data_IF_593804476568
#
_entry.id   IF_593804476568
#
_cell.length_a   1.000
_cell.length_b   1.000
_cell.length_c   1.000
_cell.angle_alpha   90.00
_cell.angle_beta   90.00
_cell.angle_gamma   90.00
#
_symmetry.space_group_name_H-M   'P 1'
#
loop_
_entity.id
_entity.type
_entity.pdbx_description
1 polymer ?
2 non-polymer ?
3 water ?
#
# COMPACT_ATOMS: atom_id res chain seq x y z
N UNK A 11 13.35 17.26 3.47
CA UNK A 11 12.69 16.04 3.82
C UNK A 11 11.42 16.21 4.61
N UNK A 12 11.48 16.00 5.93
CA UNK A 12 10.28 16.06 6.77
C UNK A 12 9.58 17.42 6.69
N UNK A 13 10.32 18.48 6.37
CA UNK A 13 9.72 19.80 6.31
C UNK A 13 8.63 19.87 5.23
N UNK A 14 8.72 19.02 4.23
CA UNK A 14 7.78 19.07 3.12
C UNK A 14 6.41 18.52 3.47
N UNK A 15 6.29 17.92 4.66
CA UNK A 15 5.06 17.20 5.03
C UNK A 15 4.30 17.82 6.20
N UNK A 16 4.68 19.04 6.60
CA UNK A 16 4.07 19.65 7.78
C UNK A 16 2.67 20.23 7.51
N UNK A 17 2.33 20.38 6.24
CA UNK A 17 0.99 20.75 5.85
C UNK A 17 0.25 19.64 5.11
N UNK A 18 -0.81 20.04 4.40
CA UNK A 18 -1.58 19.11 3.59
C UNK A 18 -0.96 19.08 2.19
N UNK A 19 -0.63 17.88 1.73
CA UNK A 19 0.11 17.68 0.48
C UNK A 19 -0.77 16.96 -0.54
N UNK A 20 -0.93 17.51 -1.74
CA UNK A 20 -1.70 16.76 -2.74
C UNK A 20 -0.96 15.51 -3.18
N UNK A 21 -1.71 14.46 -3.52
CA UNK A 21 -1.13 13.18 -3.90
C UNK A 21 -1.70 12.75 -5.24
N UNK A 22 -0.83 12.21 -6.09
CA UNK A 22 -1.21 11.55 -7.34
C UNK A 22 -0.59 10.17 -7.33
N UNK A 23 -1.40 9.14 -7.64
CA UNK A 23 -0.93 7.76 -7.76
C UNK A 23 -1.29 7.27 -9.15
N UNK A 24 -0.31 6.67 -9.83
CA UNK A 24 -0.53 6.09 -11.15
C UNK A 24 0.09 4.72 -11.19
N UNK A 25 -0.72 3.74 -11.60
CA UNK A 25 -0.32 2.34 -11.64
C UNK A 25 -0.67 1.75 -13.00
N UNK A 26 0.31 1.07 -13.60
CA UNK A 26 0.05 0.20 -14.73
C UNK A 26 0.29 -1.22 -14.25
N UNK A 27 -0.67 -2.09 -14.53
CA UNK A 27 -0.60 -3.47 -14.09
C UNK A 27 -0.84 -4.50 -15.20
N UNK A 28 -0.32 -5.69 -14.97
CA UNK A 28 -0.52 -6.83 -15.85
C UNK A 28 -0.55 -8.05 -14.94
N UNK A 29 -1.72 -8.66 -14.78
CA UNK A 29 -1.86 -9.85 -13.93
C UNK A 29 -2.37 -10.98 -14.82
N UNK A 30 -1.55 -12.02 -15.00
CA UNK A 30 -1.89 -13.14 -15.87
C UNK A 30 -2.27 -12.66 -17.28
N UNK A 31 -1.68 -11.54 -17.71
CA UNK A 31 -1.93 -11.02 -19.05
C UNK A 31 -3.07 -10.02 -19.13
N UNK A 32 -3.83 -9.87 -18.04
CA UNK A 32 -4.89 -8.86 -17.96
C UNK A 32 -4.27 -7.53 -17.62
N UNK A 33 -4.32 -6.59 -18.57
CA UNK A 33 -3.70 -5.29 -18.40
C UNK A 33 -4.71 -4.32 -17.87
N UNK A 34 -4.27 -3.46 -16.97
CA UNK A 34 -5.14 -2.46 -16.38
C UNK A 34 -4.33 -1.30 -15.89
N UNK A 35 -5.01 -0.17 -15.67
CA UNK A 35 -4.38 1.00 -15.09
C UNK A 35 -5.27 1.59 -14.01
N UNK A 36 -4.64 2.23 -13.03
CA UNK A 36 -5.33 2.85 -11.93
C UNK A 36 -4.74 4.24 -11.75
N UNK A 37 -5.58 5.22 -11.47
CA UNK A 37 -5.14 6.54 -11.08
C UNK A 37 -5.84 6.92 -9.79
N UNK A 38 -5.07 7.46 -8.84
CA UNK A 38 -5.63 7.97 -7.61
C UNK A 38 -5.24 9.40 -7.35
N UNK A 39 -6.15 10.15 -6.74
CA UNK A 39 -5.86 11.51 -6.32
C UNK A 39 -6.42 11.76 -4.95
N UNK A 40 -5.77 12.65 -4.22
CA UNK A 40 -6.27 13.06 -2.93
C UNK A 40 -5.21 13.85 -2.21
N UNK A 41 -5.14 13.69 -0.90
CA UNK A 41 -4.26 14.51 -0.09
C UNK A 41 -3.81 13.79 1.14
N UNK A 42 -2.62 14.17 1.60
CA UNK A 42 -1.98 13.56 2.74
C UNK A 42 -1.66 14.58 3.82
N UNK A 43 -1.83 14.16 5.06
CA UNK A 43 -1.67 15.00 6.24
C UNK A 43 -0.81 14.22 7.23
N UNK A 44 0.49 14.23 7.01
CA UNK A 44 1.42 13.42 7.82
C UNK A 44 1.46 13.84 9.29
N UNK A 45 1.14 15.10 9.56
CA UNK A 45 1.11 15.60 10.95
C UNK A 45 0.16 14.73 11.76
N UNK A 46 -0.90 14.25 11.11
CA UNK A 46 -1.90 13.42 11.75
C UNK A 46 -1.90 11.99 11.24
N UNK A 47 -0.90 11.63 10.44
CA UNK A 47 -0.75 10.28 9.94
C UNK A 47 -1.82 9.82 8.96
N UNK A 48 -2.45 10.77 8.26
CA UNK A 48 -3.70 10.47 7.56
C UNK A 48 -3.63 10.82 6.11
N UNK A 49 -4.23 9.99 5.27
CA UNK A 49 -4.48 10.41 3.92
C UNK A 49 -5.83 9.93 3.44
N UNK A 50 -6.32 10.60 2.40
CA UNK A 50 -7.57 10.23 1.78
C UNK A 50 -7.36 10.29 0.29
N UNK A 51 -7.74 9.22 -0.39
CA UNK A 51 -7.52 9.08 -1.82
C UNK A 51 -8.75 8.47 -2.46
N UNK A 52 -9.01 8.84 -3.69
CA UNK A 52 -9.98 8.13 -4.51
C UNK A 52 -9.25 7.58 -5.72
N UNK A 53 -9.39 6.28 -5.94
CA UNK A 53 -8.76 5.59 -7.06
C UNK A 53 -9.81 5.17 -8.06
N UNK A 54 -9.45 5.28 -9.36
CA UNK A 54 -10.28 4.86 -10.48
C UNK A 54 -9.52 3.84 -11.28
N UNK A 55 -10.18 2.79 -11.74
CA UNK A 55 -9.62 1.95 -12.77
C UNK A 55 -9.92 2.62 -14.09
N UNK A 56 -8.86 3.10 -14.74
CA UNK A 56 -9.06 3.92 -15.91
C UNK A 56 -9.26 3.10 -17.19
N UNK A 57 -9.11 1.79 -17.08
CA UNK A 57 -9.23 0.89 -18.21
C UNK A 57 -10.54 0.10 -18.21
N UNK A 58 -11.39 0.34 -17.22
CA UNK A 58 -12.70 -0.31 -17.15
C UNK A 58 -12.83 -1.09 -15.87
N UNK A 59 -13.09 -2.38 -15.96
CA UNK A 59 -13.22 -3.21 -14.78
C UNK A 59 -11.85 -3.66 -14.29
N UNK A 60 -11.60 -3.47 -13.02
CA UNK A 60 -10.37 -3.96 -12.42
C UNK A 60 -10.39 -5.51 -12.38
N UNK A 61 -9.36 -6.17 -12.93
CA UNK A 61 -9.38 -7.64 -13.04
C UNK A 61 -8.94 -8.37 -11.77
N UNK A 62 -8.56 -7.62 -10.74
CA UNK A 62 -8.25 -8.18 -9.42
C UNK A 62 -9.04 -7.38 -8.39
N UNK A 63 -9.19 -7.92 -7.17
CA UNK A 63 -9.91 -7.16 -6.14
C UNK A 63 -9.15 -5.94 -5.69
N UNK A 64 -9.88 -4.83 -5.48
CA UNK A 64 -9.28 -3.61 -5.00
C UNK A 64 -8.39 -3.81 -3.77
N UNK A 65 -8.84 -4.61 -2.78
CA UNK A 65 -7.98 -4.77 -1.61
C UNK A 65 -6.60 -5.31 -1.94
N UNK A 66 -6.43 -6.09 -3.00
CA UNK A 66 -5.11 -6.64 -3.29
C UNK A 66 -4.11 -5.59 -3.78
N UNK A 67 -4.60 -4.40 -4.11
CA UNK A 67 -3.74 -3.31 -4.57
C UNK A 67 -3.45 -2.25 -3.52
N UNK A 68 -4.10 -2.32 -2.37
CA UNK A 68 -3.98 -1.28 -1.37
C UNK A 68 -2.53 -1.02 -0.97
N UNK A 69 -1.77 -2.07 -0.67
CA UNK A 69 -0.40 -1.84 -0.22
C UNK A 69 0.48 -1.24 -1.32
N UNK A 70 0.19 -1.57 -2.58
CA UNK A 70 0.99 -1.06 -3.69
C UNK A 70 0.68 0.42 -3.94
N UNK A 71 -0.60 0.77 -3.91
CA UNK A 71 -1.07 2.14 -4.13
C UNK A 71 -0.71 3.07 -3.00
N UNK A 73 2.59 5.05 0.07
CA UNK A 73 3.16 6.39 0.27
C UNK A 73 3.41 6.54 1.75
N UNK A 74 4.30 5.71 2.26
CA UNK A 74 4.56 5.60 3.69
C UNK A 74 5.23 6.82 4.29
N UNK A 75 5.62 7.76 3.43
CA UNK A 75 6.02 9.09 3.85
C UNK A 75 4.91 9.87 4.55
N UNK A 76 3.65 9.43 4.47
CA UNK A 76 2.58 10.11 5.20
C UNK A 76 2.30 9.54 6.59
N UNK A 77 3.14 8.61 7.03
CA UNK A 77 3.04 8.09 8.39
C UNK A 77 3.32 9.18 9.40
N UNK A 78 2.69 9.11 10.56
CA UNK A 78 3.04 9.97 11.67
C UNK A 78 4.10 9.31 12.55
N UNK A 79 5.31 9.87 12.51
CA UNK A 79 6.36 9.48 13.43
C UNK A 79 6.27 10.40 14.66
N UNK A 80 6.14 9.82 15.85
CA UNK A 80 6.17 10.64 17.07
C UNK A 80 7.52 11.35 17.23
N UNK A 81 7.55 12.41 18.03
CA UNK A 81 8.77 13.20 18.21
C UNK A 81 10.01 12.35 18.47
N UNK A 82 9.91 11.37 19.36
CA UNK A 82 11.10 10.63 19.77
C UNK A 82 11.56 9.66 18.67
N UNK A 83 10.74 9.52 17.63
CA UNK A 83 11.07 8.60 16.53
C UNK A 83 11.32 9.29 15.19
N UNK A 84 11.32 10.63 15.17
CA UNK A 84 11.52 11.37 13.92
C UNK A 84 12.83 10.98 13.26
N UNK A 85 13.82 10.64 14.06
CA UNK A 85 15.14 10.29 13.52
C UNK A 85 15.11 8.97 12.75
N UNK A 86 14.00 8.25 12.81
CA UNK A 86 13.88 6.96 12.12
C UNK A 86 13.01 6.99 10.88
N UNK A 87 12.64 8.19 10.41
CA UNK A 87 11.75 8.33 9.28
C UNK A 87 12.54 8.42 7.98
N UNK A 88 12.86 7.26 7.42
CA UNK A 88 13.58 7.20 6.15
C UNK A 88 12.76 7.84 5.06
N UNK A 89 11.46 7.55 5.05
CA UNK A 89 10.61 7.92 3.91
C UNK A 89 10.61 9.41 3.65
N UNK A 90 10.40 10.22 4.69
CA UNK A 90 10.43 11.65 4.47
C UNK A 90 11.84 12.16 4.20
N UNK A 91 12.84 11.52 4.77
CA UNK A 91 14.22 12.00 4.67
C UNK A 91 14.73 11.97 3.23
N UNK A 92 14.17 11.05 2.47
CA UNK A 92 14.54 10.88 1.05
C UNK A 92 13.94 11.96 0.15
N UNK A 93 13.03 12.76 0.68
CA UNK A 93 12.33 13.77 -0.13
C UNK A 93 13.11 15.09 -0.19
N UNK A 94 12.96 15.85 -1.28
CA UNK A 94 11.99 15.66 -2.36
C UNK A 94 12.38 14.71 -3.49
N UNK A 95 13.64 14.29 -3.53
CA UNK A 95 14.11 13.50 -4.66
C UNK A 95 13.37 12.17 -4.71
N UNK A 96 13.07 11.61 -3.55
CA UNK A 96 12.21 10.47 -3.42
C UNK A 96 12.93 9.15 -3.19
N UNK A 97 12.15 8.08 -3.31
CA UNK A 97 12.68 6.73 -3.15
C UNK A 97 12.05 5.77 -4.14
N UNK A 98 12.78 4.70 -4.43
CA UNK A 98 12.27 3.56 -5.18
C UNK A 98 11.73 2.57 -4.17
N UNK A 99 10.53 2.06 -4.40
CA UNK A 99 9.92 1.05 -3.52
C UNK A 99 9.63 -0.19 -4.34
N UNK A 100 10.23 -1.31 -3.96
CA UNK A 100 10.09 -2.56 -4.70
C UNK A 100 9.52 -3.61 -3.77
N UNK A 101 8.54 -4.37 -4.25
CA UNK A 101 8.00 -5.50 -3.48
C UNK A 101 7.82 -6.76 -4.29
N UNK A 102 7.91 -7.87 -3.57
CA UNK A 102 7.33 -9.14 -3.99
C UNK A 102 6.20 -9.41 -3.01
N UNK A 103 5.03 -9.69 -3.55
CA UNK A 103 3.86 -10.06 -2.78
C UNK A 103 3.45 -11.47 -3.18
N UNK A 104 3.58 -12.40 -2.24
CA UNK A 104 3.31 -13.81 -2.50
C UNK A 104 1.97 -14.19 -1.87
N UNK A 105 0.97 -14.46 -2.72
CA UNK A 105 -0.34 -14.87 -2.22
C UNK A 105 -0.31 -16.35 -1.93
N UNK A 106 -0.60 -16.73 -0.69
CA UNK A 106 -0.55 -18.15 -0.31
C UNK A 106 -1.45 -18.99 -1.22
N UNK A 107 -0.88 -20.08 -1.73
CA UNK A 107 -1.56 -21.03 -2.61
C UNK A 107 -2.06 -20.38 -3.90
N UNK A 108 -1.42 -19.28 -4.30
CA UNK A 108 -1.85 -18.58 -5.50
C UNK A 108 -0.64 -17.83 -6.11
N UNK A 109 -0.90 -16.81 -6.90
CA UNK A 109 0.14 -16.12 -7.64
C UNK A 109 0.94 -15.10 -6.86
N UNK A 110 1.76 -14.37 -7.61
CA UNK A 110 2.68 -13.39 -7.05
C UNK A 110 2.59 -12.07 -7.79
N UNK A 111 2.59 -10.96 -7.05
CA UNK A 111 2.78 -9.62 -7.62
C UNK A 111 4.24 -9.22 -7.41
N UNK A 112 4.82 -8.60 -8.43
CA UNK A 112 6.09 -7.91 -8.31
C UNK A 112 5.84 -6.46 -8.69
N UNK A 113 6.29 -5.53 -7.83
CA UNK A 113 6.03 -4.12 -8.04
C UNK A 113 7.31 -3.29 -7.96
N UNK A 114 7.38 -2.25 -8.78
CA UNK A 114 8.42 -1.25 -8.67
C UNK A 114 7.77 0.10 -8.80
N UNK A 115 7.98 0.94 -7.81
CA UNK A 115 7.39 2.27 -7.74
C UNK A 115 8.46 3.32 -7.48
N UNK A 116 8.20 4.54 -7.94
CA UNK A 116 8.97 5.71 -7.51
C UNK A 116 8.01 6.64 -6.80
N UNK A 117 8.42 7.09 -5.63
CA UNK A 117 7.65 8.03 -4.82
C UNK A 117 8.50 9.28 -4.68
N UNK A 118 8.00 10.40 -5.19
CA UNK A 118 8.81 11.64 -5.22
C UNK A 118 7.90 12.84 -5.38
N UNK A 119 8.42 14.01 -5.06
CA UNK A 119 7.71 15.24 -5.42
C UNK A 119 7.87 15.59 -6.89
N UNK A 120 6.74 15.97 -7.49
CA UNK A 120 6.73 16.59 -8.80
C UNK A 120 5.99 17.89 -8.59
N UNK A 121 6.74 18.97 -8.54
CA UNK A 121 6.19 20.22 -8.08
C UNK A 121 5.73 20.10 -6.64
N UNK A 122 4.51 20.55 -6.37
CA UNK A 122 3.97 20.52 -5.01
C UNK A 122 3.29 19.20 -4.67
N UNK A 123 3.25 18.28 -5.64
CA UNK A 123 2.49 17.04 -5.50
C UNK A 123 3.40 15.84 -5.19
N UNK A 124 3.00 15.04 -4.22
CA UNK A 124 3.69 13.78 -3.93
C UNK A 124 3.10 12.73 -4.87
N UNK A 125 3.95 12.17 -5.72
CA UNK A 125 3.53 11.25 -6.78
C UNK A 125 4.09 9.85 -6.54
N UNK A 126 3.22 8.85 -6.60
CA UNK A 126 3.59 7.43 -6.54
C UNK A 126 3.28 6.80 -7.87
N UNK A 127 4.30 6.43 -8.64
CA UNK A 127 4.13 5.85 -9.99
C UNK A 127 4.62 4.42 -9.90
N UNK A 128 3.76 3.46 -10.28
CA UNK A 128 4.02 2.05 -10.04
C UNK A 128 3.85 1.20 -11.30
N UNK A 129 4.76 0.26 -11.50
CA UNK A 129 4.59 -0.82 -12.44
C UNK A 129 4.37 -2.12 -11.64
N UNK A 130 3.33 -2.88 -11.99
CA UNK A 130 2.97 -4.11 -11.30
C UNK A 130 2.84 -5.25 -12.30
N UNK A 131 3.46 -6.38 -12.00
CA UNK A 131 3.32 -7.57 -12.80
C UNK A 131 2.92 -8.73 -11.91
N UNK A 132 1.84 -9.40 -12.27
CA UNK A 132 1.34 -10.55 -11.53
C UNK A 132 1.36 -11.79 -12.39
N UNK A 133 1.84 -12.90 -11.82
CA UNK A 133 1.92 -14.16 -12.55
C UNK A 133 1.47 -15.33 -11.70
N UNK A 134 1.11 -16.42 -12.37
CA UNK A 134 0.80 -17.71 -11.74
C UNK A 134 -0.47 -17.69 -10.91
N UNK A 135 -1.39 -16.78 -11.20
CA UNK A 135 -2.66 -16.78 -10.50
C UNK A 135 -3.61 -17.85 -10.99
N UNK A 136 -4.40 -18.39 -10.06
CA UNK A 136 -5.41 -19.38 -10.39
C UNK A 136 -6.69 -18.67 -10.85
N UNK A 137 -7.31 -19.16 -11.91
CA UNK A 137 -8.44 -18.48 -12.51
C UNK A 137 -9.65 -18.44 -11.58
N UNK A 138 -9.75 -19.46 -10.73
CA UNK A 138 -10.86 -19.55 -9.78
C UNK A 138 -10.36 -19.41 -8.35
N UNK A 139 -9.19 -18.80 -8.16
CA UNK A 139 -8.67 -18.53 -6.84
C UNK A 139 -9.33 -17.29 -6.25
N UNK A 140 -8.91 -16.91 -5.07
CA UNK A 140 -9.55 -15.78 -4.39
C UNK A 140 -9.31 -14.43 -5.05
N UNK A 141 -8.24 -14.34 -5.84
CA UNK A 141 -7.89 -13.07 -6.49
C UNK A 141 -8.63 -12.95 -7.83
N UNK A 142 -8.34 -13.82 -8.79
CA UNK A 142 -9.01 -13.69 -10.09
C UNK A 142 -10.48 -14.06 -9.99
N UNK A 143 -10.84 -14.81 -8.97
CA UNK A 143 -12.24 -15.18 -8.74
C UNK A 143 -13.02 -14.14 -7.96
N UNK A 144 -12.34 -13.08 -7.54
CA UNK A 144 -12.98 -11.97 -6.82
C UNK A 144 -13.76 -12.48 -5.60
N UNK A 145 -13.03 -13.13 -4.67
CA UNK A 145 -13.63 -13.72 -3.48
C UNK A 145 -13.20 -13.03 -2.19
N UNK A 146 -12.78 -11.77 -2.30
CA UNK A 146 -12.30 -10.98 -1.17
C UNK A 146 -13.27 -9.89 -0.76
N UNK A 147 -13.51 -9.75 0.54
CA UNK A 147 -14.42 -8.71 1.01
C UNK A 147 -13.78 -7.34 0.77
N UNK A 148 -14.65 -6.34 0.63
CA UNK A 148 -14.24 -4.99 0.36
C UNK A 148 -13.92 -4.28 1.67
N UNK A 149 -12.75 -4.58 2.18
CA UNK A 149 -12.26 -4.01 3.43
C UNK A 149 -10.78 -4.34 3.57
N UNK A 150 -10.19 -3.91 4.68
CA UNK A 150 -8.76 -4.07 4.88
C UNK A 150 -8.43 -4.11 6.34
N UNK A 151 -7.79 -5.19 6.75
CA UNK A 151 -7.41 -5.38 8.13
C UNK A 151 -6.28 -4.47 8.51
N UNK A 152 -6.01 -4.36 9.79
CA UNK A 152 -4.98 -3.47 10.28
C UNK A 152 -3.75 -4.30 10.46
N UNK A 153 -2.59 -3.71 10.17
CA UNK A 153 -1.34 -4.46 10.19
C UNK A 153 -0.20 -3.67 10.79
N UNK A 154 0.81 -4.41 11.22
CA UNK A 154 2.10 -3.88 11.61
C UNK A 154 3.10 -4.15 10.51
N UNK A 155 3.72 -3.08 10.07
CA UNK A 155 4.72 -3.15 9.01
C UNK A 155 6.08 -3.01 9.67
N UNK A 156 6.86 -4.09 9.67
CA UNK A 156 8.12 -4.13 10.37
C UNK A 156 9.23 -3.61 9.48
N UNK A 157 9.91 -2.56 9.93
CA UNK A 157 10.95 -1.89 9.14
C UNK A 157 12.31 -2.07 9.78
N UNK A 158 13.31 -2.34 8.94
CA UNK A 158 14.68 -2.45 9.38
C UNK A 158 15.55 -1.71 8.36
N UNK A 159 16.69 -1.23 8.83
CA UNK A 159 17.64 -0.58 7.93
C UNK A 159 18.27 -1.63 7.04
N UNK A 160 18.48 -1.25 5.79
CA UNK A 160 19.31 -2.01 4.87
C UNK A 160 20.56 -1.15 4.69
N UNK A 161 21.56 -1.39 5.52
CA UNK A 161 22.77 -0.57 5.51
C UNK A 161 23.46 -0.64 4.16
N UNK A 162 23.50 -1.85 3.61
CA UNK A 162 24.22 -2.11 2.37
C UNK A 162 23.71 -1.24 1.22
N UNK A 163 22.40 -0.98 1.19
CA UNK A 163 21.77 -0.21 0.11
C UNK A 163 21.34 1.21 0.50
N UNK A 164 21.81 1.68 1.66
CA UNK A 164 21.44 3.01 2.15
C UNK A 164 19.92 3.18 2.15
N UNK A 165 19.20 2.12 2.50
CA UNK A 165 17.78 2.14 2.44
C UNK A 165 17.15 1.37 3.58
N UNK A 166 15.98 0.83 3.32
CA UNK A 166 15.25 0.04 4.31
C UNK A 166 14.68 -1.21 3.66
N UNK A 167 14.36 -2.17 4.50
CA UNK A 167 13.60 -3.35 4.10
C UNK A 167 12.41 -3.45 5.03
N UNK A 168 11.35 -4.07 4.54
CA UNK A 168 10.20 -4.36 5.38
C UNK A 168 9.66 -5.74 5.04
N UNK A 169 9.10 -6.39 6.04
CA UNK A 169 8.41 -7.64 5.88
C UNK A 169 7.13 -7.57 6.67
N UNK A 170 6.07 -8.11 6.09
CA UNK A 170 4.80 -8.18 6.79
C UNK A 170 3.89 -9.12 6.05
N UNK A 171 2.87 -9.58 6.75
CA UNK A 171 1.92 -10.55 6.23
C UNK A 171 0.53 -9.94 6.22
N UNK A 172 0.05 -9.61 5.03
CA UNK A 172 -1.29 -9.06 4.85
C UNK A 172 -2.33 -10.17 4.91
N UNK A 173 -3.42 -9.92 5.63
CA UNK A 173 -4.54 -10.87 5.78
C UNK A 173 -5.80 -10.35 5.11
N UNK A 174 -6.06 -10.80 3.88
CA UNK A 174 -7.26 -10.35 3.15
C UNK A 174 -8.48 -11.17 3.53
N UNK A 175 -9.55 -10.54 3.97
CA UNK A 175 -10.74 -11.31 4.33
C UNK A 175 -11.40 -11.95 3.12
N UNK A 176 -11.76 -13.22 3.22
CA UNK A 176 -12.46 -13.94 2.17
C UNK A 176 -13.95 -13.78 2.37
N UNK A 177 -14.61 -13.53 1.24
CA UNK A 177 -16.03 -13.28 1.14
C UNK A 177 -16.92 -14.49 1.23
N UNK A 178 -17.96 -14.34 2.03
CA UNK A 178 -19.28 -14.89 1.72
C UNK A 178 -20.30 -13.96 2.35
N UNK A 179 -21.49 -13.90 1.76
CA UNK A 179 -22.63 -13.26 2.38
C UNK A 179 -23.49 -14.34 3.01
N UNK A 180 -22.88 -15.49 3.26
CA UNK A 180 -23.57 -16.62 3.87
C UNK A 180 -24.75 -17.04 2.99
N UNK A 181 -24.52 -17.21 1.69
CA UNK A 181 -25.62 -17.00 0.73
C UNK A 181 -26.89 -17.78 1.12
N UNK A 182 -27.98 -17.03 1.21
CA UNK A 182 -29.32 -17.52 1.60
C UNK A 182 -29.50 -18.04 3.05
N UNK A 183 -28.54 -18.79 3.58
CA UNK A 183 -28.70 -19.44 4.89
C UNK A 183 -27.73 -18.88 5.92
N UNK A 184 -28.02 -19.10 7.19
CA UNK A 184 -27.13 -18.63 8.25
C UNK A 184 -25.96 -19.59 8.45
N UNK A 185 -24.87 -19.36 7.73
CA UNK A 185 -23.71 -20.25 7.80
C UNK A 185 -22.79 -19.88 8.95
N UNK A 186 -22.22 -20.89 9.62
CA UNK A 186 -21.22 -20.63 10.65
C UNK A 186 -20.07 -19.80 10.09
N UNK A 187 -19.49 -18.93 10.93
CA UNK A 187 -18.30 -18.21 10.46
C UNK A 187 -17.22 -19.21 10.05
N UNK A 188 -16.46 -18.86 9.02
CA UNK A 188 -15.36 -19.70 8.59
C UNK A 188 -14.25 -19.79 9.65
N UNK A 189 -13.63 -20.95 9.73
CA UNK A 189 -12.44 -21.17 10.52
C UNK A 189 -11.40 -20.13 10.11
N UNK A 190 -10.51 -19.78 11.03
CA UNK A 190 -9.53 -18.73 10.76
C UNK A 190 -8.76 -18.94 9.44
N UNK A 191 -8.21 -20.12 9.26
CA UNK A 191 -7.42 -20.40 8.05
C UNK A 191 -8.26 -20.23 6.78
N UNK A 192 -9.53 -20.60 6.84
CA UNK A 192 -10.39 -20.42 5.69
C UNK A 192 -10.99 -19.03 5.50
N UNK A 193 -10.79 -18.16 6.47
CA UNK A 193 -11.44 -16.85 6.45
C UNK A 193 -10.55 -15.79 5.84
N UNK A 194 -9.27 -16.10 5.64
CA UNK A 194 -8.34 -15.12 5.10
C UNK A 194 -7.47 -15.66 4.00
N UNK A 195 -7.16 -14.78 3.06
CA UNK A 195 -6.18 -15.02 2.03
C UNK A 195 -4.93 -14.27 2.41
N UNK A 196 -3.85 -14.99 2.68
CA UNK A 196 -2.60 -14.35 3.09
C UNK A 196 -1.78 -13.86 1.90
N UNK A 197 -1.12 -12.72 2.12
CA UNK A 197 -0.25 -12.13 1.12
C UNK A 197 1.04 -11.69 1.81
N UNK A 198 2.08 -12.50 1.67
CA UNK A 198 3.37 -12.18 2.27
C UNK A 198 4.06 -11.10 1.48
N UNK A 199 4.40 -10.00 2.15
CA UNK A 199 5.07 -8.88 1.53
C UNK A 199 6.55 -8.81 1.88
N UNK A 200 7.38 -8.67 0.85
CA UNK A 200 8.82 -8.43 0.98
C UNK A 200 9.10 -7.13 0.28
N UNK A 201 9.65 -6.17 1.01
CA UNK A 201 9.79 -4.81 0.53
C UNK A 201 11.21 -4.28 0.70
N UNK A 202 11.66 -3.52 -0.31
CA UNK A 202 12.95 -2.83 -0.24
C UNK A 202 12.78 -1.43 -0.78
N UNK A 203 13.34 -0.45 -0.09
CA UNK A 203 13.30 0.93 -0.54
C UNK A 203 14.71 1.48 -0.57
N UNK A 204 15.01 2.24 -1.62
CA UNK A 204 16.29 2.89 -1.77
C UNK A 204 16.07 4.33 -2.20
N UNK A 205 16.96 5.24 -1.78
CA UNK A 205 16.78 6.64 -2.17
C UNK A 205 17.02 6.85 -3.66
N UNK A 206 16.37 7.86 -4.21
CA UNK A 206 16.64 8.33 -5.56
C UNK A 206 17.77 9.37 -5.55
N UNK A 207 17.80 10.21 -4.52
CA UNK A 207 18.80 11.23 -4.41
C UNK A 207 20.11 10.69 -3.85
N UNK A 208 21.15 11.50 -3.90
CA UNK A 208 22.46 11.10 -3.45
C UNK A 208 22.85 11.66 -2.10
N UNK A 209 21.98 12.47 -1.52
CA UNK A 209 22.27 13.09 -0.24
C UNK A 209 21.97 12.16 0.92
N UNK A 210 22.29 12.62 2.11
CA UNK A 210 22.08 11.75 3.27
C UNK A 210 20.62 11.48 3.56
N UNK A 211 20.35 10.25 4.01
CA UNK A 211 19.02 9.82 4.42
C UNK A 211 19.10 9.25 5.84
N UNK A 212 17.96 9.14 6.50
CA UNK A 212 17.89 8.58 7.85
C UNK A 212 17.73 7.08 7.74
N UNK A 213 18.66 6.33 8.32
CA UNK A 213 18.57 4.89 8.36
C UNK A 213 18.06 4.52 9.75
N UNK A 214 16.89 3.86 9.82
CA UNK A 214 16.23 3.70 11.10
C UNK A 214 16.67 2.52 11.95
N UNK A 215 16.47 2.66 13.25
CA UNK A 215 16.44 1.50 14.11
C UNK A 215 15.17 0.72 13.80
N UNK A 216 15.16 -0.55 14.17
CA UNK A 216 13.99 -1.38 13.93
C UNK A 216 12.77 -0.79 14.63
N UNK A 217 11.66 -0.72 13.91
CA UNK A 217 10.40 -0.21 14.44
C UNK A 217 9.29 -0.72 13.53
N UNK A 218 8.06 -0.29 13.78
CA UNK A 218 7.02 -0.66 12.88
C UNK A 218 6.06 0.49 12.64
N UNK A 219 5.30 0.36 11.57
CA UNK A 219 4.19 1.26 11.26
C UNK A 219 2.90 0.51 11.57
N UNK A 220 2.03 1.13 12.36
CA UNK A 220 0.72 0.56 12.69
C UNK A 220 -0.27 1.19 11.73
N UNK A 221 -0.88 0.34 10.91
CA UNK A 221 -1.64 0.77 9.73
C UNK A 221 -3.13 0.42 9.80
N UNK A 222 -4.00 1.42 9.65
CA UNK A 222 -5.44 1.19 9.70
C UNK A 222 -6.04 1.87 8.49
N UNK A 223 -6.96 1.17 7.82
CA UNK A 223 -7.50 1.60 6.54
C UNK A 223 -8.99 1.43 6.49
N UNK A 224 -9.69 2.37 5.84
CA UNK A 224 -11.13 2.26 5.62
C UNK A 224 -11.41 2.40 4.13
N UNK A 225 -12.10 1.41 3.57
CA UNK A 225 -12.45 1.38 2.16
C UNK A 225 -13.92 1.70 1.97
N UNK A 226 -14.23 2.54 0.99
CA UNK A 226 -15.61 2.91 0.74
C UNK A 226 -15.85 3.19 -0.75
N UNK A 227 -17.10 3.48 -1.07
CA UNK A 227 -17.51 3.81 -2.43
C UNK A 227 -18.13 5.18 -2.46
N UNK A 228 -17.95 5.85 -3.58
CA UNK A 228 -18.57 7.12 -3.88
C UNK A 228 -19.87 6.84 -4.63
N UNK A 229 -21.02 7.21 -4.04
CA UNK A 229 -22.31 6.85 -4.65
C UNK A 229 -22.54 7.47 -6.03
N UNK A 230 -21.80 8.53 -6.35
CA UNK A 230 -21.99 9.20 -7.62
C UNK A 230 -20.97 8.80 -8.67
N UNK A 231 -20.15 7.81 -8.37
CA UNK A 231 -19.10 7.38 -9.30
C UNK A 231 -19.50 6.12 -10.05
N UNK A 232 -19.54 6.23 -11.38
CA UNK A 232 -19.90 5.10 -12.24
C UNK A 232 -18.73 4.19 -12.57
N UNK A 233 -17.50 4.70 -12.48
CA UNK A 233 -16.33 3.91 -12.78
C UNK A 233 -16.03 2.96 -11.64
N UNK A 234 -15.32 1.88 -11.95
CA UNK A 234 -14.83 0.95 -10.94
C UNK A 234 -13.79 1.73 -10.13
N UNK A 235 -13.95 1.77 -8.82
CA UNK A 235 -13.18 2.71 -8.01
C UNK A 235 -13.08 2.27 -6.57
N UNK A 236 -12.20 2.93 -5.82
CA UNK A 236 -12.04 2.71 -4.40
C UNK A 236 -11.74 4.03 -3.72
N UNK A 237 -12.51 4.37 -2.69
CA UNK A 237 -12.20 5.49 -1.84
C UNK A 237 -11.51 4.92 -0.61
N UNK A 238 -10.42 5.56 -0.20
CA UNK A 238 -9.56 5.04 0.84
C UNK A 238 -9.25 6.13 1.85
N UNK A 239 -9.29 5.73 3.12
CA UNK A 239 -8.76 6.53 4.22
C UNK A 239 -7.72 5.66 4.87
N UNK A 240 -6.56 6.22 5.17
CA UNK A 240 -5.56 5.50 5.91
C UNK A 240 -5.05 6.35 7.05
N UNK A 241 -4.75 5.68 8.16
CA UNK A 241 -4.23 6.34 9.35
C UNK A 241 -3.07 5.48 9.84
N UNK A 242 -1.86 6.06 9.87
CA UNK A 242 -0.66 5.28 10.15
C UNK A 242 0.23 6.01 11.15
N UNK A 243 0.65 5.29 12.19
CA UNK A 243 1.56 5.82 13.18
C UNK A 243 2.75 4.89 13.34
N UNK A 244 3.94 5.46 13.53
CA UNK A 244 5.11 4.66 13.83
C UNK A 244 5.19 4.34 15.32
N UNK A 245 5.71 3.16 15.64
CA UNK A 245 5.79 2.72 17.03
C UNK A 245 6.89 1.68 17.18
N UNK A 246 7.07 1.16 18.40
CA UNK A 246 8.06 0.11 18.64
C UNK A 246 9.34 0.57 19.28
N UNK A 247 9.46 1.89 19.48
CA UNK A 247 10.57 2.48 20.22
C UNK A 247 9.96 3.38 21.30
N UNK A 248 10.32 3.10 22.55
CA UNK A 248 9.69 3.75 23.69
C UNK A 248 10.45 5.00 24.16
X LIG B 1 -9.57 13.16 7.93
X LIG B 1 -10.46 12.92 9.04
X LIG B 1 -10.92 11.45 9.02
X LIG B 1 -10.89 10.89 10.33
X LIG B 1 -10.14 9.70 10.41
X LIG B 1 -9.97 9.21 11.83
X LIG B 1 -8.60 9.37 12.21
X LIG B 1 -8.32 9.10 13.54
X LIG B 1 -6.93 9.73 13.89
X LIG B 1 -7.00 11.15 13.74
X LIG B 1 -5.78 11.87 14.14
X LIG B 1 -6.15 13.34 14.36
X LIG B 1 -6.63 13.91 13.17
X LIG B 1 -7.15 15.22 13.34
X LIG B 1 -7.21 15.96 11.98
X LIG B 1 -8.02 15.22 11.06
X LIG B 1 -9.99 13.10 9.89
X LIG B 1 -11.25 13.51 8.96
X LIG B 1 -10.33 10.92 8.42
X LIG B 1 -11.84 11.40 8.67
X LIG B 1 -10.59 9.01 9.89
X LIG B 1 -9.27 9.85 10.02
X LIG B 1 -10.21 8.25 11.89
X LIG B 1 -10.53 9.73 12.43
X LIG B 1 -8.30 8.12 13.69
X LIG B 1 -9.01 9.50 14.10
X LIG B 1 -6.68 9.51 14.84
X LIG B 1 -6.23 9.36 13.26
X LIG B 1 -5.44 11.48 14.99
X LIG B 1 -5.10 11.79 13.43
X LIG C 1 -3.92 24.84 14.35
X LIG C 1 -4.73 24.93 13.16
X LIG C 1 -4.95 26.42 12.81
X LIG C 1 -3.87 27.20 13.29
X LIG C 1 -3.97 28.57 12.97
X LIG C 1 -2.68 29.26 13.33
X LIG C 1 -1.66 28.88 12.41
X LIG C 1 -1.50 29.74 11.31
X LIG C 1 -0.08 29.51 10.68
X LIG C 1 0.03 28.20 10.12
X LIG C 1 0.50 28.21 8.72
X LIG C 1 0.47 26.79 8.14
X LIG C 1 0.64 25.81 9.12
X LIG C 1 0.50 24.49 8.61
X LIG C 1 1.12 23.46 9.59
X LIG C 1 1.04 23.97 10.92
X LIG C 1 -5.59 24.50 13.32
X LIG C 1 -4.27 24.48 12.41
X LIG C 1 -5.01 26.51 11.82
X LIG C 1 -5.79 26.73 13.22
X LIG C 1 -4.14 28.66 12.02
X LIG C 1 -4.69 28.97 13.47
X LIG C 1 -2.80 30.24 13.30
X LIG C 1 -2.40 29.00 14.24
X LIG C 1 -2.20 29.54 10.64
X LIG C 1 -1.59 30.66 11.61
X LIG C 1 0.08 30.20 9.96
X LIG C 1 0.62 29.63 11.40
X LIG C 1 1.43 28.56 8.70
X LIG C 1 -0.10 28.80 8.19
#
# INVERSE_FOLDING_TARGET
MKATKLVPSKGEELFTGVVPILVELDGDVNGHKFSVRGEGEGDATNGKLTLKFICTTGKLPVPWPTLVTTLXVQCFSRYPDHMKRHDFFKSAMPEGYVQERTISFKDDGTYKTRAEVKFEGDTLVNRIELKGIDFKEDGNILGHKLEYNFNSHNVYITADKQKNGIKANFKIRHNIEDGSHQYHRSPKTLQGSVQLADHYQQNTPIGDGPVLLPDNHYLSTQSVLSKDPNEKRDHMVLLEFVTAAGITHGMDELYKGGPGIKAAAGSGYPYDVPDYAGSGEQKLISEEDLNGAAGSGHHHHHH
PE5 O2 C3 C4 O3 C5 C6 O4 C7 C8 O5 C9 C10 O6 C11 C12 O7 H31 H32 H41 H42 H51 H52A H61 H62 H71 H72 H81 H82 H91 H92
PE5 O2 C3 C4 O3 C5 C6 O4 C7 C8 O5 C9 C10 O6 C11 C12 O7 H31 H32 H41 H42 H51 H52A H61 H62 H71 H72 H81 H82 H91 H92
#
